data_IF_516944199634
#
_entry.id   IF_516944199634
#
_cell.length_a   1.000
_cell.length_b   1.000
_cell.length_c   1.000
_cell.angle_alpha   90.00
_cell.angle_beta   90.00
_cell.angle_gamma   90.00
#
_symmetry.space_group_name_H-M   'P 1'
#
loop_
_entity.id
_entity.type
_entity.pdbx_description
1 polymer ?
#
# COMPACT_ATOMS: atom_id res chain seq x y z
N UNK A 1 -19.19 -3.37 -15.40
CA UNK A 1 -18.07 -2.81 -15.68
C UNK A 1 -17.63 -1.41 -14.95
N UNK A 2 -18.50 -0.68 -14.57
CA UNK A 2 -18.19 0.57 -13.52
C UNK A 2 -18.31 0.12 -12.05
N UNK A 3 -19.05 -0.94 -11.99
CA UNK A 3 -19.16 -1.30 -10.45
C UNK A 3 -18.01 -2.44 -9.60
N UNK A 4 -17.76 -2.84 -11.19
CA UNK A 4 -16.06 -3.70 -11.01
C UNK A 4 -15.30 -3.38 -10.01
N UNK A 5 -14.56 -2.17 -10.50
CA UNK A 5 -13.97 -1.55 -10.10
C UNK A 5 -13.75 -1.04 -8.39
N UNK A 6 -15.27 -0.69 -8.42
CA UNK A 6 -15.46 -0.27 -7.00
C UNK A 6 -15.39 -1.88 -6.07
N UNK A 7 -15.77 -3.27 -6.39
CA UNK A 7 -15.94 -4.32 -6.24
C UNK A 7 -14.25 -4.56 -5.76
N UNK A 8 -13.74 -4.48 -6.64
CA UNK A 8 -11.86 -4.82 -6.53
C UNK A 8 -10.79 -4.12 -5.89
N UNK A 9 -11.41 -2.76 -5.77
CA UNK A 9 -10.99 -2.20 -4.44
C UNK A 9 -11.51 -2.89 -3.38
N UNK A 10 -12.76 -2.68 -3.10
CA UNK A 10 -13.51 -3.16 -1.76
C UNK A 10 -12.82 -4.33 -1.33
N UNK A 11 -12.43 -5.64 -2.45
CA UNK A 11 -11.96 -7.14 -2.36
C UNK A 11 -10.15 -6.86 -1.45
N UNK A 12 -9.73 -5.85 -2.07
CA UNK A 12 -8.29 -5.53 -1.60
C UNK A 12 -8.54 -4.98 -0.44
N UNK A 13 -9.47 -3.87 -0.44
CA UNK A 13 -8.87 -2.76 0.76
C UNK A 13 -9.62 -3.72 2.20
N UNK A 14 -10.55 -3.81 2.25
CA UNK A 14 -11.39 -4.39 3.41
C UNK A 14 -10.72 -5.57 3.97
N UNK A 15 -9.69 -6.84 3.59
CA UNK A 15 -9.16 -7.70 4.17
C UNK A 15 -8.18 -6.99 4.96
N UNK A 16 -7.34 -6.25 3.99
CA UNK A 16 -5.98 -5.63 4.68
C UNK A 16 -6.15 -4.67 5.92
N UNK A 17 -7.76 -3.80 5.68
CA UNK A 17 -8.59 -3.08 6.99
C UNK A 17 -8.23 -3.73 7.95
N UNK A 18 -8.90 -5.28 7.91
CA UNK A 18 -9.40 -5.84 9.13
C UNK A 18 -7.72 -6.39 9.85
N UNK A 19 -6.75 -6.78 9.16
CA UNK A 19 -5.36 -6.97 9.84
C UNK A 19 -5.22 -6.10 10.25
N UNK A 20 -4.91 -5.27 9.77
CA UNK A 20 -4.35 -3.75 10.14
C UNK A 20 -4.66 -3.23 11.75
N UNK A 21 -6.22 -3.44 11.97
CA UNK A 21 -6.98 -3.57 13.20
C UNK A 21 -6.13 -4.72 13.67
N UNK A 22 -6.04 -6.15 13.62
CA UNK A 22 -5.78 -6.74 14.41
C UNK A 22 -4.40 -6.80 14.73
N UNK A 23 -3.74 -6.16 13.97
CA UNK A 23 -2.10 -6.15 13.56
C UNK A 23 -2.30 -5.03 15.18
N UNK A 24 -0.82 -5.38 15.98
CA UNK A 24 -0.19 -4.56 16.92
C UNK A 24 0.64 -3.61 16.32
N UNK A 25 0.70 -1.96 16.38
CA UNK A 25 1.22 -1.04 16.03
C UNK A 25 2.66 -1.34 15.59
N UNK A 26 3.25 -2.71 15.08
CA UNK A 26 5.05 -2.70 15.15
C UNK A 26 5.25 -2.90 13.73
N UNK A 27 6.28 -2.00 13.43
CA UNK A 27 6.70 -1.92 12.11
C UNK A 27 7.98 -3.04 12.10
N UNK A 28 7.48 -3.67 10.99
CA UNK A 28 8.70 -4.70 10.44
C UNK A 28 9.77 -4.17 10.05
N UNK A 29 11.47 -4.62 9.76
CA UNK A 29 12.63 -4.12 9.84
C UNK A 29 12.29 -3.22 8.13
N UNK A 30 12.08 -3.60 7.41
CA UNK A 30 11.55 -2.93 6.25
C UNK A 30 11.11 -1.33 6.41
N UNK A 31 10.02 -1.62 6.73
CA UNK A 31 8.94 -0.63 7.24
C UNK A 31 10.03 -0.07 7.90
N UNK A 32 10.51 0.22 8.88
CA UNK A 32 10.99 0.91 9.50
C UNK A 32 12.56 1.86 8.76
N UNK A 33 12.70 0.80 8.05
CA UNK A 33 14.11 1.43 7.12
C UNK A 33 13.39 2.60 5.91
N UNK A 34 12.51 2.56 5.42
CA UNK A 34 12.17 3.35 4.46
C UNK A 34 11.04 4.86 5.84
N UNK A 35 10.79 4.60 7.08
CA UNK A 35 9.93 5.43 7.81
C UNK A 35 11.37 6.04 8.36
N UNK A 36 12.92 5.79 8.59
CA UNK A 36 13.97 6.52 9.32
C UNK A 36 13.93 7.35 7.86
N UNK A 37 14.04 6.76 6.48
CA UNK A 37 14.45 7.29 5.43
C UNK A 37 13.70 8.75 5.10
N UNK A 38 12.18 8.99 5.64
CA UNK A 38 11.56 9.86 5.51
C UNK A 38 11.54 10.85 6.40
N UNK A 39 11.82 10.53 7.77
CA UNK A 39 12.73 11.20 9.40
C UNK A 39 13.56 11.91 8.52
N UNK A 40 14.90 11.13 7.97
CA UNK A 40 15.79 11.73 7.46
C UNK A 40 15.58 12.89 6.31
N UNK A 41 15.09 13.01 5.29
CA UNK A 41 14.69 13.92 4.52
C UNK A 41 13.92 15.11 5.35
N UNK A 42 13.33 14.79 6.24
CA UNK A 42 12.45 15.74 6.96
C UNK A 42 13.46 16.35 8.16
N UNK A 43 14.48 15.93 8.09
CA UNK A 43 15.66 16.39 9.34
C UNK A 43 15.16 16.33 10.50
N UNK A 44 14.24 15.17 10.74
CA UNK A 44 14.08 14.61 11.87
C UNK A 44 14.99 13.68 12.81
N UNK A 45 16.02 12.95 11.67
CA UNK A 45 16.89 12.08 12.18
C UNK A 45 18.15 12.10 11.29
N UNK A 46 19.57 11.67 11.98
CA UNK A 46 20.74 12.03 11.03
C UNK A 46 20.66 10.35 10.43
N UNK A 47 20.30 9.30 10.86
CA UNK A 47 19.91 8.20 10.18
C UNK A 47 19.69 8.16 8.83
N UNK A 48 19.95 7.67 8.00
CA UNK A 48 19.51 6.87 6.42
C UNK A 48 20.34 5.86 5.43
N UNK A 49 19.15 4.64 5.09
CA UNK A 49 19.51 3.84 4.38
C UNK A 49 19.17 4.30 3.39
N UNK A 50 20.76 4.23 2.40
CA UNK A 50 21.12 4.15 1.23
C UNK A 50 20.72 3.48 0.40
N UNK A 51 20.90 2.37 0.23
CA UNK A 51 20.31 1.01 -0.20
C UNK A 51 18.89 0.66 -0.49
N UNK A 52 18.07 1.85 0.08
CA UNK A 52 16.36 1.77 -0.21
C UNK A 52 16.27 2.18 -1.57
N UNK A 53 15.12 1.62 -2.36
CA UNK A 53 14.96 2.20 -3.55
C UNK A 53 13.75 3.59 -3.03
N UNK A 54 14.14 4.77 -3.94
CA UNK A 54 13.65 6.12 -3.31
C UNK A 54 12.09 6.47 -3.52
N UNK A 55 11.58 5.61 -4.48
CA UNK A 55 10.16 6.06 -4.63
C UNK A 55 9.34 5.68 -3.38
N UNK A 56 9.91 4.87 -2.30
CA UNK A 56 8.60 4.75 -1.33
C UNK A 56 8.70 5.54 -0.48
N UNK A 57 9.97 5.91 0.22
CA UNK A 57 9.73 6.74 1.16
C UNK A 57 9.59 8.06 0.33
N UNK A 58 9.74 8.66 -0.51
CA UNK A 58 9.11 9.82 -1.48
C UNK A 58 7.49 10.15 -1.14
N UNK A 59 7.24 8.72 -2.09
CA UNK A 59 5.98 8.36 -1.86
C UNK A 59 4.74 9.11 -0.16
N UNK A 60 5.75 8.34 0.71
CA UNK A 60 5.37 8.49 2.31
C UNK A 60 5.92 9.90 2.80
N UNK A 61 6.38 10.31 2.40
CA UNK A 61 6.77 12.43 2.97
C UNK A 61 5.48 13.04 3.01
N UNK A 62 4.56 13.24 2.45
CA UNK A 62 3.39 13.90 2.77
C UNK A 62 2.47 13.40 3.79
N UNK A 63 2.01 11.82 3.82
CA UNK A 63 1.12 11.40 4.71
C UNK A 63 2.14 10.86 5.91
N UNK A 64 3.36 11.11 6.35
CA UNK A 64 4.46 11.17 7.51
C UNK A 64 4.40 12.20 8.00
N UNK A 65 4.16 13.46 7.26
CA UNK A 65 4.37 15.04 7.62
C UNK A 65 2.87 15.34 8.53
N UNK A 66 1.98 14.75 7.50
CA UNK A 66 0.58 15.38 7.82
C UNK A 66 0.14 14.48 9.25
N UNK A 67 0.41 13.32 9.28
CA UNK A 67 0.03 12.31 10.58
C UNK A 67 1.09 12.36 11.56
N UNK A 68 1.95 13.72 11.87
CA UNK A 68 3.26 13.30 12.67
C UNK A 68 3.86 11.79 13.26
N UNK A 69 3.94 11.17 11.81
CA UNK A 69 4.77 9.51 12.11
C UNK A 69 3.86 8.55 12.42
N UNK A 70 2.60 8.94 12.63
CA UNK A 70 1.83 7.69 12.86
C UNK A 70 1.34 6.55 12.15
N UNK A 71 1.91 5.79 12.67
CA UNK A 71 2.22 4.30 11.87
C UNK A 71 0.68 3.60 11.18
N UNK A 72 -0.42 3.89 12.45
CA UNK A 72 -1.84 3.26 11.82
C UNK A 72 -1.94 4.38 10.69
N UNK A 73 -1.98 5.64 10.37
CA UNK A 73 -2.34 6.66 8.72
C UNK A 73 -1.25 5.85 7.95
N UNK A 74 0.18 5.74 8.24
CA UNK A 74 0.96 5.14 7.40
C UNK A 74 0.60 3.98 6.89
N UNK A 75 0.30 2.84 7.70
CA UNK A 75 0.11 1.61 7.07
C UNK A 75 -1.41 1.66 5.96
N UNK A 76 -2.49 2.87 6.85
CA UNK A 76 -3.44 2.68 5.97
C UNK A 76 -3.67 3.47 4.53
N UNK A 77 -2.64 4.42 4.62
CA UNK A 77 -2.65 4.66 3.11
C UNK A 77 -1.72 3.80 2.05
N UNK A 78 -0.73 2.74 2.58
CA UNK A 78 -0.45 2.14 1.59
C UNK A 78 -1.37 0.86 1.76
N UNK A 79 -2.40 0.52 2.31
CA UNK A 79 -3.36 -0.31 2.03
C UNK A 79 -4.20 0.50 0.95
N UNK A 80 -4.44 1.73 0.74
CA UNK A 80 -5.24 2.04 -0.40
C UNK A 80 -4.36 2.66 -1.60
N UNK A 81 -2.99 2.97 -1.46
CA UNK A 81 -2.54 2.65 -2.31
C UNK A 81 -2.42 1.33 -3.02
N UNK A 82 -2.00 0.52 -2.22
CA UNK A 82 -2.41 -1.05 -2.76
C UNK A 82 -3.72 -1.44 -3.85
N UNK A 83 -4.57 -1.08 -3.11
CA UNK A 83 -6.28 -1.05 -3.36
C UNK A 83 -6.00 -0.40 -4.53
N UNK A 84 -5.86 0.78 -4.71
CA UNK A 84 -5.55 1.46 -6.12
C UNK A 84 -4.84 0.67 -6.97
N UNK A 85 -4.04 0.08 -6.26
CA UNK A 85 -2.80 -0.66 -7.97
C UNK A 85 -3.71 -1.80 -8.46
N UNK A 86 -4.71 -2.73 -7.77
CA UNK A 86 -5.13 -3.63 -8.04
C UNK A 86 -6.84 -3.44 -9.33
N UNK A 87 -7.13 -2.09 -8.50
CA UNK A 87 -8.10 -1.13 -9.65
C UNK A 87 -7.34 -1.08 -11.33
N UNK A 88 -5.90 -0.62 -10.65
CA UNK A 88 -5.30 -0.54 -12.31
C UNK A 88 -5.37 -1.80 -13.03
N UNK A 89 -4.68 -3.01 -12.25
CA UNK A 89 -4.18 -3.86 -12.84
C UNK A 89 -5.57 -4.35 -14.12
N UNK A 90 -6.71 -4.70 -12.68
CA UNK A 90 -7.65 -4.96 -13.21
C UNK A 90 -8.36 -4.49 -14.75
N UNK A 91 -7.75 -2.82 -14.82
CA UNK A 91 -8.21 -2.21 -15.85
C UNK A 91 -7.71 -2.36 -17.23
N UNK A 92 -5.92 -3.00 -16.68
CA UNK A 92 -5.16 -3.99 -17.81
C UNK A 92 -5.40 -5.07 -18.37
N UNK A 93 -6.10 -5.73 -17.55
CA UNK A 93 -7.34 -7.22 -17.90
C UNK A 93 -7.91 -7.20 -18.35
N UNK A 94 -9.00 -6.12 -18.42
CA UNK A 94 -9.82 -5.51 -18.85
C UNK A 94 -9.79 -5.82 -20.25
N UNK A 95 -8.82 -5.67 -20.93
CA UNK A 95 -8.33 -6.12 -22.44
C UNK A 95 -8.21 -7.30 -22.73
N UNK A 96 -8.37 -8.29 -21.99
CA UNK A 96 -8.34 -9.93 -22.39
C UNK A 96 -10.03 -10.37 -21.83
N UNK A 97 -10.23 -11.21 -22.95
CA UNK A 97 -11.63 -11.84 -23.25
C UNK A 97 -11.98 -12.15 -22.14
N UNK A 98 -11.53 -13.07 -21.13
CA UNK A 98 -11.78 -13.82 -19.84
C UNK A 98 -11.77 -12.94 -18.77
N UNK A 99 -13.06 -12.48 -18.39
CA UNK A 99 -13.62 -11.61 -17.43
C UNK A 99 -13.47 -12.98 -15.95
N UNK A 100 -13.57 -13.83 -16.11
CA UNK A 100 -13.37 -14.72 -14.80
C UNK A 100 -11.90 -15.50 -14.39
N UNK A 101 -11.07 -15.37 -15.37
CA UNK A 101 -10.17 -14.77 -15.62
C UNK A 101 -9.27 -14.18 -15.05
N UNK A 102 -9.48 -13.13 -15.25
CA UNK A 102 -9.14 -11.50 -14.44
C UNK A 102 -9.27 -11.54 -13.10
N UNK A 103 -10.39 -12.21 -12.48
CA UNK A 103 -11.21 -12.09 -11.38
C UNK A 103 -10.18 -12.92 -10.21
N UNK A 104 -9.77 -14.47 -10.85
CA UNK A 104 -9.16 -15.00 -10.24
C UNK A 104 -7.94 -14.45 -10.15
N UNK A 105 -6.70 -13.93 -11.15
CA UNK A 105 -5.55 -13.20 -11.03
C UNK A 105 -6.03 -11.76 -9.85
N UNK A 106 -7.01 -11.28 -9.84
CA UNK A 106 -6.98 -9.94 -9.11
C UNK A 106 -7.09 -10.47 -7.45
N UNK A 107 -7.78 -11.78 -7.39
CA UNK A 107 -7.98 -12.12 -6.10
C UNK A 107 -6.71 -12.60 -5.29
N UNK A 108 -6.05 -13.47 -6.50
CA UNK A 108 -4.66 -14.26 -6.20
C UNK A 108 -3.78 -12.76 -5.81
N UNK A 109 -3.31 -11.85 -6.59
CA UNK A 109 -2.84 -10.69 -6.41
C UNK A 109 -3.42 -9.88 -5.31
N UNK A 110 -4.44 -9.62 -4.58
CA UNK A 110 -4.53 -8.94 -3.09
C UNK A 110 -4.54 -9.82 -2.18
N UNK A 111 -4.64 -11.24 -2.18
CA UNK A 111 -3.75 -12.16 -1.24
C UNK A 111 -1.98 -12.12 -1.21
N UNK A 112 -1.86 -11.66 -2.36
CA UNK A 112 -0.25 -12.08 -2.32
C UNK A 112 0.49 -10.73 -1.64
N UNK A 113 -0.37 -9.47 -1.81
CA UNK A 113 -0.05 -8.02 -1.43
C UNK A 113 0.18 -7.91 0.10
N UNK A 114 0.54 -8.47 0.46
CA UNK A 114 1.41 -7.99 2.06
C UNK A 114 2.15 -9.52 2.61
#
# INVERSE_FOLDING_TARGET
MKNDYIYIFLISFIPQLIILLLSPPILLWDEYSYLDNVKHILLNTPYFEYYRFPLLWWILIPISYITNFNIFFIKLFLIFIFSLSTVFLYKILEDYNNKYINYILILFYSLNGL
#
